data_IF_648148614880
#
_entry.id   IF_648148614880
#
_cell.length_a   1.000
_cell.length_b   1.000
_cell.length_c   1.000
_cell.angle_alpha   90.00
_cell.angle_beta   90.00
_cell.angle_gamma   90.00
#
_symmetry.space_group_name_H-M   'P 1'
#
loop_
_entity.id
_entity.type
_entity.pdbx_description
1 polymer ?
#
# COMPACT_ATOMS: atom_id res chain seq x y z
N UNK A 1 -17.78 14.75 -0.43
CA UNK A 1 -17.39 13.36 -0.27
C UNK A 1 -15.58 13.57 -0.93
N UNK A 2 -14.90 13.92 -0.24
CA UNK A 2 -13.53 14.70 -1.02
C UNK A 2 -13.00 13.31 -1.68
N UNK A 3 -12.87 12.95 -2.64
CA UNK A 3 -11.73 12.06 -3.46
C UNK A 3 -10.03 12.23 -3.11
N UNK A 4 -10.21 11.53 -1.92
CA UNK A 4 -9.25 11.51 -1.56
C UNK A 4 -7.79 11.22 -2.15
N UNK A 5 -6.75 12.37 -2.18
CA UNK A 5 -5.41 11.74 -2.76
C UNK A 5 -4.86 10.22 -1.80
N UNK A 6 -3.98 9.81 -2.52
CA UNK A 6 -3.57 8.23 -2.24
C UNK A 6 -2.52 8.44 -1.22
N UNK A 7 -2.80 7.85 0.11
CA UNK A 7 -1.77 7.90 1.08
C UNK A 7 -1.16 6.47 1.59
N UNK A 8 -0.23 6.44 2.51
CA UNK A 8 -0.46 5.49 3.14
C UNK A 8 -0.71 5.38 4.20
N UNK A 9 -1.33 3.77 4.54
CA UNK A 9 -2.17 3.33 5.32
C UNK A 9 -1.38 2.20 6.59
N UNK A 10 -1.25 2.62 7.62
CA UNK A 10 -0.37 1.72 8.60
C UNK A 10 -1.52 0.73 8.63
N UNK A 11 -0.89 -0.37 8.48
CA UNK A 11 -2.14 -1.44 8.43
C UNK A 11 -1.55 -2.76 9.81
N UNK A 12 -0.15 -2.41 10.20
CA UNK A 12 0.74 -3.06 11.63
C UNK A 12 1.58 -2.06 12.67
N UNK A 13 0.86 -2.03 13.95
CA UNK A 13 1.32 -1.51 14.73
C UNK A 13 2.67 -2.43 15.97
N UNK A 14 3.80 -2.20 15.51
CA UNK A 14 4.55 -2.87 16.69
C UNK A 14 4.48 -2.04 17.94
N UNK A 15 3.71 -2.96 19.32
CA UNK A 15 4.24 -2.42 20.96
C UNK A 15 5.32 -2.70 20.85
N UNK A 16 6.17 -1.97 21.49
CA UNK A 16 8.20 -2.35 21.90
C UNK A 16 8.01 -2.81 23.55
N UNK A 17 6.92 -2.50 24.13
CA UNK A 17 6.38 -2.11 25.76
C UNK A 17 6.38 -3.70 25.82
N UNK A 18 5.07 -4.24 24.89
CA UNK A 18 4.60 -4.93 25.04
C UNK A 18 5.23 -6.25 24.50
N UNK A 19 6.18 -6.17 23.61
CA UNK A 19 6.60 -6.69 22.29
C UNK A 19 5.80 -7.98 21.58
N UNK A 20 4.54 -7.13 21.30
CA UNK A 20 3.78 -7.49 21.08
C UNK A 20 3.23 -6.44 19.64
N UNK A 21 2.21 -7.26 18.16
CA UNK A 21 2.50 -6.98 17.03
C UNK A 21 0.33 -6.44 16.82
N UNK A 22 -0.21 -5.45 16.65
CA UNK A 22 -1.82 -5.09 16.59
C UNK A 22 -1.71 -5.01 14.94
N UNK A 23 -2.43 -5.50 14.42
CA UNK A 23 -3.13 -5.33 12.95
C UNK A 23 -4.35 -4.46 13.06
N UNK A 24 -4.46 -4.00 12.21
CA UNK A 24 -5.59 -2.52 11.57
C UNK A 24 -6.69 -3.23 11.41
N UNK A 25 -7.37 -4.55 11.45
CA UNK A 25 -8.47 -4.93 10.53
C UNK A 25 -9.57 -4.34 9.87
N UNK A 26 -9.96 -3.43 10.17
CA UNK A 26 -10.92 -2.73 9.79
C UNK A 26 -10.01 -1.44 8.70
N UNK A 27 -9.20 -1.15 8.85
CA UNK A 27 -8.18 -0.89 7.45
C UNK A 27 -7.85 -1.05 6.77
N UNK A 28 -7.56 -2.41 6.86
CA UNK A 28 -7.43 -3.65 5.79
C UNK A 28 -8.12 -4.24 4.80
N UNK A 29 -9.79 -4.43 6.24
CA UNK A 29 -10.93 -4.85 5.32
C UNK A 29 -11.16 -3.88 4.14
N UNK A 30 -11.04 -2.43 4.37
CA UNK A 30 -11.79 -1.10 3.87
C UNK A 30 -10.49 -1.00 2.20
N UNK A 31 -9.66 -1.88 2.13
CA UNK A 31 -8.96 -1.23 1.32
C UNK A 31 -8.90 -2.63 0.40
N UNK A 32 -8.64 -3.95 0.87
CA UNK A 32 -9.05 -5.23 0.48
C UNK A 32 -10.49 -5.96 -0.25
N UNK A 33 -11.24 -5.16 0.28
CA UNK A 33 -12.88 -5.74 0.20
C UNK A 33 -13.69 -4.55 -0.34
N UNK A 34 -12.97 -3.80 -1.37
CA UNK A 34 -13.66 -3.15 -2.29
C UNK A 34 -14.26 -3.63 -3.34
N UNK A 35 -15.25 -3.52 -3.85
CA UNK A 35 -16.06 -4.32 -4.76
C UNK A 35 -15.38 -3.96 -6.24
N UNK A 36 -14.33 -3.48 -6.46
CA UNK A 36 -13.59 -3.07 -7.75
C UNK A 36 -12.45 -4.07 -7.65
N UNK A 37 -12.39 -4.48 -6.05
CA UNK A 37 -10.71 -5.27 -6.46
C UNK A 37 -11.16 -6.46 -5.25
N UNK A 38 -11.87 -6.74 -4.83
CA UNK A 38 -12.17 -8.16 -3.61
C UNK A 38 -11.57 -9.61 -4.33
N UNK A 39 -12.43 -9.32 -5.68
CA UNK A 39 -12.36 -10.19 -6.36
C UNK A 39 -11.15 -10.76 -7.39
N UNK A 40 -10.50 -9.74 -7.54
CA UNK A 40 -8.98 -9.99 -8.18
C UNK A 40 -8.40 -10.82 -8.03
N UNK A 41 -6.93 -11.42 -8.67
CA UNK A 41 -5.88 -12.08 -7.87
C UNK A 41 -4.68 -11.15 -7.77
N UNK A 42 -4.35 -10.85 -6.23
CA UNK A 42 -3.62 -10.00 -5.30
C UNK A 42 -2.26 -10.84 -5.01
N UNK A 43 -1.18 -9.59 -5.76
CA UNK A 43 0.51 -9.54 -5.96
C UNK A 43 0.48 -8.70 -4.65
N UNK A 44 1.36 -9.29 -3.77
CA UNK A 44 2.06 -9.07 -2.67
C UNK A 44 3.60 -8.11 -3.15
N UNK A 45 3.90 -7.24 -2.97
CA UNK A 45 5.04 -6.74 -3.01
C UNK A 45 5.71 -6.10 -1.81
N UNK A 46 6.77 -6.87 -1.10
CA UNK A 46 7.31 -5.91 0.19
C UNK A 46 8.76 -5.91 0.06
N UNK A 47 9.33 -4.40 1.20
CA UNK A 47 10.86 -4.48 0.91
C UNK A 47 11.04 -4.29 2.38
N UNK A 48 12.10 -5.59 2.66
CA UNK A 48 12.40 -5.49 4.24
C UNK A 48 14.27 -5.32 4.26
N UNK A 49 14.72 -5.16 5.01
CA UNK A 49 16.22 -5.12 5.31
C UNK A 49 16.52 -4.01 6.33
N UNK A 50 17.83 -3.60 6.57
CA UNK A 50 18.31 -2.86 7.72
C UNK A 50 17.87 -1.50 8.08
N UNK A 51 17.55 -0.71 8.83
CA UNK A 51 16.99 0.36 9.44
C UNK A 51 18.08 1.78 8.43
N UNK A 52 17.41 2.43 7.79
CA UNK A 52 18.49 3.43 7.56
C UNK A 52 18.73 3.53 5.52
N UNK A 53 18.94 1.96 5.24
CA UNK A 53 19.18 1.70 3.50
C UNK A 53 18.16 2.39 2.62
N UNK A 54 17.12 2.88 2.74
CA UNK A 54 16.12 3.50 1.63
C UNK A 54 15.13 2.80 1.17
N UNK A 55 15.06 2.07 2.03
CA UNK A 55 13.43 0.95 1.88
C UNK A 55 12.75 2.03 1.60
N UNK A 56 11.96 2.78 2.16
CA UNK A 56 11.16 4.07 1.82
C UNK A 56 11.10 4.47 0.45
N UNK A 57 12.36 5.28 0.17
CA UNK A 57 12.84 5.42 -1.35
C UNK A 57 12.66 4.51 -2.34
N UNK A 58 13.47 3.19 -2.22
CA UNK A 58 12.81 2.13 -3.24
C UNK A 58 11.27 2.38 -3.44
N UNK A 59 10.25 1.97 -2.57
CA UNK A 59 9.25 1.82 -2.86
C UNK A 59 8.67 3.24 -3.64
N UNK A 60 8.96 4.32 -3.07
CA UNK A 60 8.47 5.60 -3.73
C UNK A 60 8.96 5.62 -5.26
N UNK A 61 10.08 5.05 -5.49
CA UNK A 61 10.17 5.01 -6.92
C UNK A 61 8.81 3.40 -7.54
N UNK A 62 8.91 2.58 -7.33
CA UNK A 62 7.72 1.75 -7.26
C UNK A 62 6.28 2.36 -7.68
N UNK A 63 5.90 3.13 -6.68
CA UNK A 63 4.58 3.94 -6.88
C UNK A 63 4.72 5.07 -7.78
N UNK A 64 5.89 5.77 -8.34
CA UNK A 64 5.78 6.37 -9.52
C UNK A 64 6.05 5.40 -10.47
N UNK A 65 6.58 4.74 -10.57
CA UNK A 65 6.51 3.45 -11.98
C UNK A 65 4.94 2.92 -12.36
N UNK A 66 4.29 2.81 -11.06
CA UNK A 66 3.49 2.30 -11.05
C UNK A 66 2.14 3.56 -11.82
N UNK A 67 2.52 4.30 -11.42
CA UNK A 67 1.33 5.48 -11.61
C UNK A 67 1.16 5.94 -13.21
N UNK A 68 2.77 5.75 -13.40
CA UNK A 68 2.76 6.22 -14.67
C UNK A 68 2.27 5.15 -15.79
N UNK A 69 2.53 3.94 -15.24
CA UNK A 69 1.33 2.74 -16.58
C UNK A 69 0.30 3.03 -16.59
N UNK A 70 -0.57 3.09 -15.46
CA UNK A 70 -2.46 3.71 -15.43
C UNK A 70 -2.50 4.78 -16.16
N UNK A 71 -1.57 6.29 -16.40
CA UNK A 71 -1.88 6.97 -16.86
C UNK A 71 -1.55 7.28 -18.15
N UNK A 72 -0.84 5.89 -18.68
CA UNK A 72 -0.43 5.77 -20.23
C UNK A 72 -1.49 4.40 -20.87
N UNK A 73 -2.28 3.53 -19.75
CA UNK A 73 -2.86 2.65 -20.30
C UNK A 73 -4.54 3.26 -20.64
N UNK A 74 -4.86 4.73 -20.31
CA UNK A 74 -5.86 5.80 -20.31
C UNK A 74 -5.72 6.38 -21.50
N UNK A 75 -5.20 6.58 -22.95
CA UNK A 75 -5.10 6.62 -24.16
C UNK A 75 -6.39 5.95 -24.51
N UNK A 76 -7.39 6.93 -24.82
CA UNK A 76 -8.75 6.49 -25.41
C UNK A 76 -8.06 6.37 -26.69
N UNK A 77 -8.40 6.03 -27.77
CA UNK A 77 -9.02 5.89 -29.30
C UNK A 77 -9.65 7.00 -29.18
#
# INVERSE_FOLDING_TARGET
WAVGVARPVQIVTANEDEHSFTLQEEALERLLLQEEVQDLHVVVVSVAGAFRKGKSFLLDFMLRYMYKQVNCHLKPW
#
